data_IF_600352736959
#
_entry.id   IF_600352736959
#
_cell.length_a   1.000
_cell.length_b   1.000
_cell.length_c   1.000
_cell.angle_alpha   90.00
_cell.angle_beta   90.00
_cell.angle_gamma   90.00
#
_symmetry.space_group_name_H-M   'P 1'
#
loop_
_entity.id
_entity.type
_entity.pdbx_description
1 polymer ?
#
# COMPACT_ATOMS: atom_id res chain seq x y z
N UNK A 1 -2.66 -5.33 -0.64
CA UNK A 1 -2.63 -5.36 0.75
C UNK A 1 -0.86 -5.32 1.33
N UNK A 2 -0.21 -5.37 2.10
CA UNK A 2 1.00 -5.94 2.80
C UNK A 2 1.00 -7.10 3.43
N UNK A 3 2.00 -7.96 2.95
CA UNK A 3 2.49 -9.16 3.09
C UNK A 3 3.36 -9.32 3.58
N UNK A 4 3.67 -9.48 5.17
CA UNK A 4 5.24 -9.87 6.12
C UNK A 4 5.36 -11.23 5.50
N UNK A 5 6.56 -11.36 5.39
CA UNK A 5 7.34 -12.71 5.03
C UNK A 5 8.77 -12.88 6.41
N UNK A 6 8.65 -13.91 6.15
CA UNK A 6 10.46 -14.33 6.83
C UNK A 6 11.28 -14.58 5.57
N UNK A 7 11.93 -13.93 5.23
CA UNK A 7 12.42 -13.90 4.10
C UNK A 7 13.92 -15.02 4.95
N UNK A 8 14.44 -14.68 5.58
CA UNK A 8 15.73 -16.14 6.35
C UNK A 8 14.87 -17.68 5.99
N UNK A 9 13.66 -17.60 6.26
CA UNK A 9 13.23 -19.12 6.60
C UNK A 9 13.75 -19.36 7.82
N UNK A 10 13.50 -18.83 8.85
CA UNK A 10 13.53 -18.82 9.80
C UNK A 10 12.48 -19.29 10.96
N UNK A 11 11.05 -19.82 10.17
CA UNK A 11 10.01 -19.37 10.88
C UNK A 11 9.30 -20.79 9.98
N UNK A 12 8.55 -21.76 10.57
CA UNK A 12 7.49 -22.52 9.80
C UNK A 12 6.13 -22.12 9.47
N UNK A 13 5.44 -22.85 8.89
CA UNK A 13 4.12 -22.51 8.44
C UNK A 13 3.03 -22.38 9.50
N UNK A 14 3.41 -22.53 10.91
CA UNK A 14 2.73 -22.16 11.98
C UNK A 14 3.15 -21.06 12.52
N UNK A 15 4.05 -20.31 12.45
CA UNK A 15 5.22 -19.66 13.01
C UNK A 15 5.68 -19.92 14.44
N UNK A 16 6.26 -20.90 13.99
CA UNK A 16 7.45 -21.36 15.26
C UNK A 16 8.32 -21.70 14.28
N UNK A 17 9.63 -21.17 15.42
CA UNK A 17 10.62 -20.99 14.97
C UNK A 17 11.50 -22.03 14.77
N UNK A 18 11.90 -22.27 13.67
CA UNK A 18 12.56 -23.62 12.75
C UNK A 18 14.17 -22.99 12.44
N UNK A 19 15.56 -23.87 12.23
CA UNK A 19 16.86 -23.01 11.70
C UNK A 19 17.01 -22.75 10.56
N UNK A 20 17.11 -21.38 10.32
CA UNK A 20 17.49 -20.21 9.12
C UNK A 20 17.56 -21.18 7.80
N UNK A 21 16.66 -20.82 6.86
CA UNK A 21 16.88 -21.74 5.88
C UNK A 21 16.18 -22.98 5.71
N UNK A 22 15.59 -23.45 6.81
CA UNK A 22 14.99 -24.90 6.71
C UNK A 22 13.12 -24.60 5.87
N UNK A 23 12.98 -23.61 6.11
CA UNK A 23 11.35 -23.39 5.34
C UNK A 23 11.58 -22.30 4.23
N UNK A 24 11.27 -22.57 3.18
CA UNK A 24 11.16 -21.92 2.11
C UNK A 24 10.10 -20.66 1.99
N UNK A 25 9.93 -19.56 2.34
CA UNK A 25 9.62 -18.00 2.43
C UNK A 25 8.87 -18.13 0.89
N UNK A 26 8.80 -18.95 -0.07
CA UNK A 26 7.75 -18.96 -1.22
C UNK A 26 6.52 -19.64 -1.11
N UNK A 27 6.94 -20.50 -0.43
CA UNK A 27 5.43 -20.97 0.22
C UNK A 27 5.02 -20.58 0.70
N UNK A 28 5.21 -19.74 2.01
CA UNK A 28 4.49 -18.65 2.71
C UNK A 28 3.64 -17.88 1.69
N UNK A 29 3.66 -17.50 0.53
CA UNK A 29 3.55 -16.10 -0.07
C UNK A 29 2.14 -16.90 -1.06
N UNK A 30 2.61 -17.93 -1.48
CA UNK A 30 1.68 -18.85 -2.28
C UNK A 30 0.40 -19.04 -1.49
N UNK A 31 0.71 -19.62 0.18
CA UNK A 31 -0.24 -20.21 0.75
C UNK A 31 -1.10 -19.23 1.25
N UNK A 32 -0.82 -18.01 1.28
CA UNK A 32 -1.79 -16.94 1.64
C UNK A 32 -2.58 -16.47 -0.02
N UNK A 33 -2.14 -16.27 -0.92
CA UNK A 33 -2.71 -15.77 -1.99
C UNK A 33 -3.95 -17.14 -2.18
N UNK A 34 -3.26 -18.35 -2.31
CA UNK A 34 -4.59 -19.21 -2.16
C UNK A 34 -5.33 -19.22 -0.97
N UNK A 35 -5.42 -18.78 -0.25
CA UNK A 35 -6.36 -18.93 0.88
C UNK A 35 -7.34 -17.87 0.49
N UNK A 36 -6.62 -16.36 0.24
CA UNK A 36 -7.59 -14.91 -0.29
C UNK A 36 -8.61 -15.71 -0.88
N UNK A 37 -7.88 -16.07 -2.34
CA UNK A 37 -8.48 -16.96 -3.26
C UNK A 37 -9.59 -17.70 -3.32
N UNK A 38 -9.46 -18.53 -2.13
CA UNK A 38 -10.40 -19.77 -2.11
C UNK A 38 -11.25 -19.50 -1.24
N UNK A 39 -11.07 -17.94 -0.08
CA UNK A 39 -12.08 -17.29 0.66
C UNK A 39 -13.01 -16.59 -0.26
N UNK A 40 -12.91 -15.76 -1.21
CA UNK A 40 -13.52 -15.37 -2.50
C UNK A 40 -14.30 -15.95 -3.10
N UNK A 41 -13.75 -16.94 -3.46
CA UNK A 41 -14.47 -18.48 -4.53
C UNK A 41 -15.35 -18.52 -3.66
N UNK A 42 -15.43 -18.68 -1.86
CA UNK A 42 -16.63 -19.53 -1.39
C UNK A 42 -17.75 -18.68 -1.18
N UNK A 43 -17.42 -17.28 -1.31
CA UNK A 43 -18.42 -16.08 -0.96
C UNK A 43 -19.08 -16.27 -2.44
N UNK A 44 -18.36 -16.20 -3.63
CA UNK A 44 -19.02 -16.43 -4.92
C UNK A 44 -19.96 -17.82 -5.42
N UNK A 45 -19.28 -18.93 -4.92
CA UNK A 45 -19.64 -20.29 -5.47
C UNK A 45 -20.81 -20.34 -4.27
N UNK A 46 -21.04 -20.39 -3.34
CA UNK A 46 -21.94 -20.41 -2.02
C UNK A 46 -23.75 -20.47 -2.94
N UNK A 47 -23.67 -19.49 -4.21
CA UNK A 47 -25.31 -19.12 -4.54
C UNK A 47 -25.20 -19.37 -6.37
N UNK A 48 -23.92 -19.23 -7.00
CA UNK A 48 -23.70 -19.52 -8.48
C UNK A 48 -24.52 -20.09 -9.46
N UNK A 49 -25.19 -21.31 -8.78
CA UNK A 49 -26.57 -21.71 -9.53
C UNK A 49 -27.46 -21.05 -9.49
N UNK A 50 -27.89 -20.07 -8.60
CA UNK A 50 -28.71 -19.61 -8.83
C UNK A 50 -28.75 -17.93 -8.85
N UNK A 51 -27.59 -17.49 -9.00
CA UNK A 51 -27.14 -16.30 -9.45
C UNK A 51 -27.29 -16.19 -11.16
N UNK A 52 -26.27 -17.45 -11.60
CA UNK A 52 -26.02 -17.73 -13.47
C UNK A 52 -27.59 -18.04 -13.98
N UNK A 53 -28.78 -18.96 -13.04
CA UNK A 53 -30.13 -18.69 -13.81
C UNK A 53 -30.93 -17.64 -13.44
N UNK A 54 -30.67 -16.48 -12.63
CA UNK A 54 -31.33 -15.25 -12.74
C UNK A 54 -30.78 -14.56 -13.75
N UNK A 55 -29.51 -14.35 -13.79
CA UNK A 55 -28.93 -13.92 -15.01
C UNK A 55 -29.60 -13.38 -16.36
N UNK A 56 -29.20 -15.34 -16.76
CA UNK A 56 -29.82 -15.62 -18.03
C UNK A 56 -31.31 -15.70 -18.29
N UNK A 57 -32.14 -15.87 -17.03
CA UNK A 57 -33.42 -15.81 -17.02
C UNK A 57 -34.40 -14.09 -17.37
N UNK A 58 -33.03 -13.06 -16.55
CA UNK A 58 -33.84 -11.76 -16.08
C UNK A 58 -33.18 -11.25 -17.27
N UNK A 59 -32.06 -11.17 -18.07
CA UNK A 59 -30.73 -10.73 -18.72
C UNK A 59 -30.15 -9.59 -17.76
N UNK A 60 -29.61 -9.84 -17.26
CA UNK A 60 -29.10 -9.08 -15.59
C UNK A 60 -27.74 -9.08 -16.26
N UNK A 61 -27.33 -7.72 -16.17
CA UNK A 61 -26.03 -7.74 -16.03
C UNK A 61 -24.95 -8.31 -15.49
N UNK A 62 -24.34 -9.27 -15.74
CA UNK A 62 -22.95 -10.10 -14.84
C UNK A 62 -22.20 -9.27 -13.83
N UNK A 63 -21.84 -8.79 -14.19
CA UNK A 63 -21.01 -7.31 -13.50
C UNK A 63 -21.36 -6.68 -12.15
N UNK A 64 -22.76 -6.38 -12.35
CA UNK A 64 -23.67 -5.79 -11.49
C UNK A 64 -23.69 -6.98 -10.13
N UNK A 65 -24.77 -8.88 -10.73
CA UNK A 65 -24.75 -9.51 -9.26
C UNK A 65 -23.37 -9.95 -9.21
N UNK A 66 -22.39 -9.54 -9.36
CA UNK A 66 -21.25 -10.02 -8.92
C UNK A 66 -20.43 -9.31 -8.09
N UNK A 67 -20.75 -7.70 -8.37
CA UNK A 67 -20.36 -6.65 -7.72
C UNK A 67 -21.33 -6.62 -6.67
N UNK A 68 -22.96 -6.98 -6.27
CA UNK A 68 -23.67 -7.18 -5.03
C UNK A 68 -23.22 -8.06 -4.47
N UNK A 69 -22.67 -9.15 -4.83
CA UNK A 69 -22.22 -10.17 -3.89
C UNK A 69 -21.03 -10.15 -3.22
N UNK A 70 -20.33 -9.18 -3.90
CA UNK A 70 -19.09 -8.81 -3.38
C UNK A 70 -19.03 -7.23 -2.87
N UNK A 71 -19.95 -6.84 -2.60
CA UNK A 71 -20.38 -5.54 -1.72
C UNK A 71 -19.44 -5.29 -0.63
N UNK A 72 -19.44 -6.15 0.46
CA UNK A 72 -18.48 -6.50 1.44
C UNK A 72 -17.42 -6.84 1.74
N UNK A 73 -16.54 -6.40 0.52
CA UNK A 73 -15.06 -6.29 0.27
C UNK A 73 -14.61 -5.53 -0.33
N UNK A 74 -15.16 -4.06 -0.34
CA UNK A 74 -14.97 -3.05 -0.82
C UNK A 74 -14.07 -3.42 -2.34
N UNK A 75 -14.47 -4.16 -2.98
CA UNK A 75 -14.15 -4.55 -4.74
C UNK A 75 -15.08 -3.66 -5.30
N UNK A 76 -14.97 -2.40 -6.39
CA UNK A 76 -15.43 -1.59 -7.00
C UNK A 76 -16.24 -2.61 -8.53
N UNK A 77 -17.04 -1.81 -9.17
CA UNK A 77 -17.79 -2.70 -9.99
C UNK A 77 -16.67 -2.53 -11.13
N UNK A 78 -16.01 -1.23 -11.77
CA UNK A 78 -15.01 -1.36 -12.48
C UNK A 78 -13.75 -2.43 -12.45
N UNK A 79 -13.44 -2.86 -11.00
CA UNK A 79 -12.31 -4.37 -10.83
C UNK A 79 -12.82 -5.15 -11.35
N UNK A 80 -14.57 -5.56 -11.12
CA UNK A 80 -15.22 -6.97 -11.52
C UNK A 80 -15.45 -6.31 -13.28
N UNK A 81 -15.86 -5.21 -14.03
CA UNK A 81 -15.93 -5.28 -15.33
C UNK A 81 -14.45 -5.68 -15.69
N UNK A 82 -13.37 -5.00 -15.57
CA UNK A 82 -11.83 -4.98 -16.07
C UNK A 82 -11.31 -6.89 -15.59
N UNK A 83 -12.05 -7.43 -14.43
CA UNK A 83 -11.47 -8.91 -14.39
C UNK A 83 -12.07 -9.66 -15.21
N UNK A 84 -13.45 -9.24 -16.04
CA UNK A 84 -14.31 -10.12 -17.36
C UNK A 84 -13.77 -10.15 -18.13
N UNK A 85 -13.21 -8.71 -18.42
CA UNK A 85 -12.19 -8.75 -20.04
C UNK A 85 -11.85 -10.39 -20.61
N UNK A 86 -10.90 -10.89 -19.41
CA UNK A 86 -9.96 -11.80 -19.84
C UNK A 86 -10.37 -13.16 -19.23
N UNK A 87 -11.53 -13.49 -19.22
CA UNK A 87 -12.43 -14.63 -18.93
C UNK A 87 -13.52 -14.83 -19.87
N UNK A 88 -13.85 -16.26 -20.12
CA UNK A 88 -14.78 -16.92 -20.92
C UNK A 88 -16.05 -15.54 -20.69
N UNK A 89 -16.57 -15.27 -21.38
CA UNK A 89 -17.77 -14.65 -21.26
C UNK A 89 -19.09 -15.81 -21.43
N UNK A 90 -19.21 -17.26 -21.70
CA UNK A 90 -20.07 -17.72 -21.26
C UNK A 90 -20.30 -18.49 -20.30
N UNK A 91 -20.57 -17.27 -19.00
CA UNK A 91 -20.80 -17.48 -17.83
C UNK A 91 -21.41 -18.71 -17.33
N UNK A 92 -22.58 -19.11 -17.52
CA UNK A 92 -23.23 -20.33 -17.57
C UNK A 92 -22.53 -21.84 -18.08
N UNK A 93 -21.23 -21.74 -18.47
CA UNK A 93 -20.59 -23.37 -18.95
C UNK A 93 -19.45 -23.12 -18.04
N UNK A 94 -18.88 -21.91 -16.58
CA UNK A 94 -18.25 -22.31 -15.85
C UNK A 94 -18.00 -23.41 -14.96
N UNK A 95 -16.93 -24.00 -14.47
CA UNK A 95 -16.59 -24.81 -13.93
C UNK A 95 -15.62 -23.85 -12.79
N UNK A 96 -15.61 -24.68 -11.39
CA UNK A 96 -14.68 -24.16 -10.58
C UNK A 96 -13.63 -23.78 -10.63
N UNK A 97 -12.98 -24.35 -11.67
CA UNK A 97 -11.83 -23.78 -12.59
C UNK A 97 -11.68 -22.19 -12.98
N UNK A 98 -12.61 -22.23 -13.45
CA UNK A 98 -13.40 -20.75 -14.32
C UNK A 98 -13.58 -19.54 -13.58
N UNK A 99 -14.24 -20.28 -12.46
CA UNK A 99 -14.39 -19.22 -10.48
C UNK A 99 -13.36 -18.72 -10.48
N UNK A 100 -12.33 -19.79 -9.84
CA UNK A 100 -11.14 -19.50 -9.00
C UNK A 100 -10.27 -18.64 -9.99
N UNK A 101 -10.23 -18.69 -11.49
CA UNK A 101 -9.28 -17.88 -12.07
C UNK A 101 -9.91 -16.69 -12.41
N UNK A 102 -11.10 -16.56 -12.34
CA UNK A 102 -11.67 -15.03 -12.19
C UNK A 102 -11.58 -14.70 -10.94
N UNK A 103 -11.73 -14.88 -9.82
CA UNK A 103 -11.61 -14.48 -8.16
C UNK A 103 -10.07 -14.05 -8.42
N UNK A 104 -9.09 -15.00 -8.86
CA UNK A 104 -7.59 -14.75 -8.38
C UNK A 104 -6.89 -13.23 -9.66
N UNK A 105 -7.90 -12.85 -10.83
CA UNK A 105 -7.76 -12.14 -11.45
C UNK A 105 -8.19 -10.71 -11.20
N UNK A 106 -9.49 -10.83 -10.52
CA UNK A 106 -10.12 -10.14 -9.89
C UNK A 106 -9.29 -9.21 -8.53
N UNK A 107 -8.88 -10.14 -7.57
CA UNK A 107 -7.78 -10.30 -6.85
C UNK A 107 -6.44 -9.28 -6.80
N UNK A 108 -5.70 -9.86 -7.84
CA UNK A 108 -5.09 -8.98 -8.65
C UNK A 108 -4.97 -7.36 -8.95
N UNK A 109 -6.42 -7.04 -9.26
CA UNK A 109 -6.68 -6.22 -9.75
C UNK A 109 -7.12 -4.93 -8.67
N UNK A 110 -8.19 -5.40 -7.71
CA UNK A 110 -8.86 -4.66 -6.58
C UNK A 110 -7.89 -4.62 -5.63
N UNK A 111 -7.49 -5.79 -5.24
CA UNK A 111 -6.25 -5.78 -3.87
C UNK A 111 -4.61 -6.20 -4.23
N UNK A 112 -4.77 -5.10 -5.15
CA UNK A 112 -2.84 -5.76 -5.55
C UNK A 112 -2.07 -5.79 -4.21
N UNK A 113 -1.15 -6.10 -4.34
CA UNK A 113 0.03 -6.74 -3.19
C UNK A 113 1.34 -6.03 -2.88
N UNK A 114 1.67 -6.02 -1.67
CA UNK A 114 3.07 -5.72 -1.55
C UNK A 114 4.07 -6.99 -0.73
N UNK A 115 4.76 -7.83 -1.20
CA UNK A 115 5.24 -8.26 -0.10
C UNK A 115 6.78 -7.93 0.66
N UNK A 116 6.85 -7.58 2.07
CA UNK A 116 8.01 -7.51 2.83
C UNK A 116 8.62 -8.57 3.22
N UNK A 117 9.58 -8.84 2.55
CA UNK A 117 10.61 -9.59 2.57
C UNK A 117 11.47 -9.26 4.30
N UNK A 118 11.09 -9.70 5.23
CA UNK A 118 11.39 -9.32 6.65
C UNK A 118 12.64 -10.19 7.04
N UNK A 119 13.45 -9.84 8.50
CA UNK A 119 14.54 -10.53 8.84
C UNK A 119 15.72 -10.49 7.70
N UNK A 120 15.99 -9.49 6.30
CA UNK A 120 16.62 -9.27 5.66
C UNK A 120 18.27 -8.94 6.20
N UNK A 121 17.98 -9.30 7.68
CA UNK A 121 19.78 -9.44 7.96
C UNK A 121 20.33 -10.47 8.77
N UNK A 122 19.35 -11.46 8.27
CA UNK A 122 19.68 -13.03 9.26
C UNK A 122 20.55 -13.45 7.61
N UNK A 123 21.19 -14.78 8.16
CA UNK A 123 21.56 -15.77 7.29
C UNK A 123 20.56 -16.01 5.76
N UNK A 124 21.07 -16.41 5.01
CA UNK A 124 20.26 -17.31 3.75
C UNK A 124 19.27 -15.73 3.11
N UNK A 125 18.65 -14.86 4.08
CA UNK A 125 17.82 -14.22 3.23
C UNK A 125 17.98 -13.66 2.68
N UNK A 126 19.14 -13.21 2.01
CA UNK A 126 19.33 -12.56 0.59
C UNK A 126 19.34 -13.33 -0.12
N UNK A 127 19.30 -14.33 -0.60
CA UNK A 127 19.21 -15.67 -1.94
C UNK A 127 17.97 -15.75 -1.82
N UNK A 128 16.85 -16.06 -0.48
CA UNK A 128 15.21 -15.83 -0.45
C UNK A 128 14.69 -14.54 -1.54
N UNK A 129 15.23 -13.56 -1.11
CA UNK A 129 15.11 -12.26 -1.14
C UNK A 129 15.00 -12.06 -2.99
N UNK A 130 15.76 -12.71 -3.61
CA UNK A 130 16.50 -12.64 -4.91
C UNK A 130 15.35 -13.51 -5.58
N UNK A 131 15.35 -14.48 -5.05
CA UNK A 131 13.95 -15.59 -5.65
C UNK A 131 12.58 -14.72 -6.01
N UNK A 132 12.02 -13.91 -4.30
CA UNK A 132 11.69 -13.52 -4.23
C UNK A 132 11.02 -12.08 -5.45
N UNK A 133 12.04 -11.83 -5.82
CA UNK A 133 11.83 -10.65 -6.80
C UNK A 133 11.81 -11.09 -8.10
N UNK A 134 12.19 -11.64 -8.24
CA UNK A 134 12.24 -12.66 -9.58
C UNK A 134 10.82 -13.54 -10.08
N UNK A 135 9.90 -13.76 -9.10
CA UNK A 135 8.68 -14.27 -9.00
C UNK A 135 7.71 -12.97 -8.97
N UNK A 136 8.00 -11.96 -7.70
CA UNK A 136 6.59 -10.60 -7.68
C UNK A 136 7.03 -9.70 -7.97
N UNK A 137 6.15 -9.29 -8.49
CA UNK A 137 6.78 -7.43 -8.86
C UNK A 137 6.91 -6.39 -7.77
N UNK A 138 6.93 -6.30 -6.76
CA UNK A 138 7.12 -5.88 -5.79
C UNK A 138 7.05 -6.49 -4.50
N UNK A 139 8.34 -6.52 -3.97
CA UNK A 139 8.96 -7.28 -2.78
C UNK A 139 10.54 -6.51 -2.47
N UNK A 140 9.92 -6.24 -1.37
CA UNK A 140 10.86 -4.93 -0.25
C UNK A 140 11.76 -5.80 0.94
N UNK A 141 13.14 -5.94 0.91
CA UNK A 141 13.73 -6.17 1.41
C UNK A 141 13.67 -5.68 3.15
N UNK A 142 13.22 -6.06 4.27
CA UNK A 142 13.30 -5.49 5.44
C UNK A 142 13.40 -5.62 6.45
N UNK A 143 14.16 -5.09 7.63
CA UNK A 143 14.79 -5.64 9.07
C UNK A 143 13.47 -4.80 10.19
N UNK A 144 12.57 -5.07 10.33
CA UNK A 144 11.59 -4.26 11.31
C UNK A 144 11.96 -4.26 12.39
N UNK A 145 13.23 -5.12 13.18
CA UNK A 145 14.07 -5.00 14.57
C UNK A 145 15.06 -3.50 14.36
N UNK A 146 15.62 -3.81 12.89
CA UNK A 146 16.33 -2.40 13.04
C UNK A 146 15.49 -1.26 13.03
N UNK A 147 14.68 -1.02 12.08
CA UNK A 147 14.01 0.06 12.45
C UNK A 147 13.53 0.33 13.65
N UNK A 148 12.81 -0.73 14.28
CA UNK A 148 12.74 -0.15 16.11
C UNK A 148 13.48 -0.14 16.81
N UNK A 149 14.91 -0.33 16.17
CA UNK A 149 15.89 0.01 17.30
C UNK A 149 16.78 1.33 17.03
N UNK A 150 16.73 1.71 15.82
CA UNK A 150 16.74 2.83 15.47
C UNK A 150 15.93 3.87 16.20
N UNK A 151 14.22 3.54 16.06
CA UNK A 151 13.24 4.12 16.52
C UNK A 151 13.43 4.37 17.81
N UNK A 152 13.58 3.46 18.84
CA UNK A 152 13.89 3.78 20.34
C UNK A 152 15.02 4.69 20.40
N UNK A 153 16.15 4.47 20.05
CA UNK A 153 17.71 5.05 20.34
C UNK A 153 17.10 6.76 19.65
N UNK A 154 16.38 7.12 18.29
CA UNK A 154 16.15 8.49 18.57
C UNK A 154 15.41 8.44 19.56
N UNK A 155 14.08 8.32 19.90
CA UNK A 155 13.43 8.92 21.15
C UNK A 155 13.90 8.98 22.50
N UNK A 156 14.80 7.85 22.62
CA UNK A 156 15.97 8.12 23.51
C UNK A 156 17.15 9.21 23.90
N UNK A 157 17.22 10.05 22.16
CA UNK A 157 18.05 11.16 22.39
C UNK A 157 19.32 10.77 22.51
N UNK A 158 19.93 9.43 21.77
CA UNK A 158 20.93 9.00 22.14
C UNK A 158 21.81 9.12 20.45
N UNK A 159 20.39 9.45 19.67
CA UNK A 159 20.93 9.32 17.89
C UNK A 159 20.09 10.37 16.88
N UNK A 160 20.34 11.03 16.04
CA UNK A 160 19.20 11.47 15.03
C UNK A 160 19.43 10.51 14.25
N UNK A 161 17.87 10.00 13.61
CA UNK A 161 17.80 9.11 12.69
C UNK A 161 16.27 9.47 12.38
N UNK A 162 16.16 9.61 10.86
CA UNK A 162 15.04 9.71 10.40
C UNK A 162 14.34 8.20 9.69
N UNK A 163 13.19 7.62 10.04
CA UNK A 163 12.80 6.54 9.15
C UNK A 163 13.21 6.48 7.93
N UNK A 164 13.68 5.51 6.88
CA UNK A 164 14.13 5.58 5.82
C UNK A 164 15.54 5.92 4.95
N UNK A 165 16.10 6.95 6.15
CA UNK A 165 17.44 7.15 6.41
C UNK A 165 18.51 6.20 5.73
N UNK A 166 19.71 6.01 5.12
CA UNK A 166 20.42 5.28 5.43
C UNK A 166 21.81 5.43 6.23
N UNK A 167 21.63 6.26 7.01
CA UNK A 167 22.45 6.83 7.98
C UNK A 167 21.90 7.42 9.13
N UNK A 168 22.40 7.02 10.84
CA UNK A 168 22.22 8.15 11.77
C UNK A 168 23.25 8.18 12.48
N UNK A 169 23.23 9.63 13.14
CA UNK A 169 23.81 10.28 13.76
C UNK A 169 23.94 10.51 15.41
N UNK A 170 25.22 9.60 15.91
CA UNK A 170 25.70 9.38 17.16
C UNK A 170 24.98 10.74 18.01
N UNK A 171 24.74 11.41 18.61
CA UNK A 171 24.74 12.34 19.47
C UNK A 171 25.30 11.71 21.27
N UNK A 172 25.10 11.14 21.56
CA UNK A 172 25.54 10.73 22.96
C UNK A 172 26.14 9.67 22.60
N UNK A 173 27.56 9.91 22.74
CA UNK A 173 28.64 8.20 22.50
C UNK A 173 28.81 7.55 23.81
N UNK A 174 28.96 8.36 24.37
CA UNK A 174 29.17 8.31 26.04
C UNK A 174 28.21 7.54 26.77
N UNK A 175 26.99 8.27 26.71
CA UNK A 175 25.87 7.14 27.23
C UNK A 175 25.21 5.71 26.95
N UNK A 176 26.14 5.31 25.55
CA UNK A 176 25.76 4.30 24.96
C UNK A 176 26.54 2.95 25.33
N UNK A 177 26.26 1.69 25.72
CA UNK A 177 27.05 1.09 26.30
C UNK A 177 27.36 0.04 25.19
N UNK A 178 28.23 -0.51 25.70
CA UNK A 178 29.04 -1.47 24.12
C UNK A 178 28.26 -2.32 23.35
N UNK A 179 27.16 -2.79 24.11
CA UNK A 179 25.97 -3.41 23.10
C UNK A 179 25.26 -3.25 22.31
N UNK A 180 24.68 -2.05 22.98
CA UNK A 180 24.19 -1.04 22.01
C UNK A 180 24.85 -0.15 20.88
N UNK A 181 26.71 0.12 20.83
CA UNK A 181 27.55 0.17 20.14
C UNK A 181 27.65 -0.78 19.13
N UNK A 182 27.40 -2.06 19.71
CA UNK A 182 27.26 -3.08 18.70
C UNK A 182 26.59 -3.12 17.77
N UNK A 183 25.29 -3.05 18.39
CA UNK A 183 23.69 -3.11 17.61
C UNK A 183 23.87 -2.40 16.71
N UNK A 184 24.17 -0.41 16.58
CA UNK A 184 24.40 0.03 16.04
C UNK A 184 25.07 0.23 14.75
N UNK A 185 26.16 -0.59 15.11
CA UNK A 185 27.28 -0.78 13.85
C UNK A 185 26.62 -1.60 12.96
N UNK A 186 25.81 -3.31 13.60
CA UNK A 186 25.72 -4.31 12.79
C UNK A 186 24.41 -3.89 12.14
N UNK A 187 23.54 -3.09 12.52
CA UNK A 187 22.41 -2.11 11.47
C UNK A 187 23.27 -1.47 10.22
N UNK A 188 24.02 -0.58 11.00
CA UNK A 188 24.97 0.28 10.01
C UNK A 188 24.84 -0.99 8.82
N UNK A 189 26.23 -1.64 9.19
CA UNK A 189 27.07 -2.75 8.11
C UNK A 189 26.03 -3.39 7.31
N UNK A 190 24.80 -4.36 8.11
CA UNK A 190 23.94 -5.24 7.47
C UNK A 190 22.77 -4.94 6.90
N UNK A 191 22.08 -3.72 7.34
CA UNK A 191 21.04 -3.02 6.37
C UNK A 191 20.87 -2.25 6.03
N UNK A 192 21.36 -0.54 6.90
CA UNK A 192 21.48 0.44 6.17
C UNK A 192 22.68 0.39 4.99
N UNK A 193 23.96 0.05 5.04
CA UNK A 193 24.94 -0.02 4.04
C UNK A 193 24.61 -1.03 2.49
N UNK A 194 24.00 -1.62 3.23
CA UNK A 194 23.67 -3.20 2.17
C UNK A 194 22.07 -2.76 1.44
N UNK A 195 20.71 -2.53 2.29
CA UNK A 195 19.97 -1.90 1.12
C UNK A 195 19.57 -0.63 1.11
N UNK A 196 20.50 0.09 1.84
CA UNK A 196 20.03 1.85 1.66
C UNK A 196 18.81 2.27 2.61
N UNK A 197 18.14 1.20 2.80
CA UNK A 197 17.43 1.72 4.64
C UNK A 197 16.98 0.48 5.08
N UNK A 198 16.05 0.52 6.45
CA UNK A 198 15.64 -0.39 6.83
C UNK A 198 14.54 -0.99 5.90
N UNK A 199 14.00 -0.47 5.19
CA UNK A 199 13.05 -0.78 4.11
C UNK A 199 11.62 -1.05 4.22
N UNK A 200 11.44 0.04 6.41
CA UNK A 200 9.98 -0.13 6.32
C UNK A 200 9.52 1.02 5.33
N UNK A 201 9.99 2.16 5.63
CA UNK A 201 9.54 3.48 5.09
C UNK A 201 9.04 3.40 3.58
N UNK A 202 10.12 2.98 2.92
CA UNK A 202 10.13 2.31 1.21
C UNK A 202 8.68 1.57 1.15
N UNK A 203 8.55 0.64 2.19
CA UNK A 203 7.38 -0.27 2.20
C UNK A 203 5.60 0.51 1.90
N UNK A 204 6.26 1.87 3.03
CA UNK A 204 5.01 2.03 2.99
C UNK A 204 4.95 3.42 2.30
N UNK A 205 5.93 3.74 1.26
CA UNK A 205 5.81 4.92 0.70
C UNK A 205 5.28 3.93 -0.69
N UNK A 206 5.95 3.20 -0.80
CA UNK A 206 5.65 1.89 -1.86
C UNK A 206 3.48 1.66 -1.99
N UNK A 207 3.78 1.30 -0.90
CA UNK A 207 1.97 0.82 -0.35
C UNK A 207 1.43 2.12 -0.82
N UNK A 208 1.36 3.63 -0.33
CA UNK A 208 0.75 4.88 -0.91
C UNK A 208 0.46 5.03 -2.10
N UNK A 209 1.96 5.24 -2.21
CA UNK A 209 2.00 6.09 -3.83
C UNK A 209 2.22 5.30 -5.36
N UNK A 210 2.12 4.19 -4.85
CA UNK A 210 2.68 3.13 -6.23
C UNK A 210 1.36 2.16 -6.06
N UNK A 211 0.99 1.81 -4.81
CA UNK A 211 -0.10 0.57 -4.69
C UNK A 211 -1.42 1.10 -4.74
N UNK A 212 -1.85 2.14 -4.14
CA UNK A 212 -2.90 3.21 -3.81
C UNK A 212 -2.84 4.03 -5.38
N UNK A 213 -1.85 4.31 -5.75
CA UNK A 213 -1.88 5.54 -6.60
C UNK A 213 -2.55 6.73 -5.89
N UNK A 214 -2.08 7.00 -4.87
CA UNK A 214 -2.02 8.08 -4.09
C UNK A 214 -1.33 9.55 -4.26
N UNK A 215 -1.60 10.61 -4.36
CA UNK A 215 -0.49 11.72 -4.14
C UNK A 215 -1.04 12.32 -3.29
N UNK A 216 -0.08 13.56 -2.47
CA UNK A 216 -0.02 14.76 -1.43
C UNK A 216 -0.56 15.61 -2.26
N UNK A 217 -1.41 16.45 -1.65
CA UNK A 217 -2.02 17.75 -1.56
C UNK A 217 -2.20 18.27 -0.06
N UNK A 218 -1.71 19.86 -0.63
CA UNK A 218 -1.27 20.65 0.44
C UNK A 218 -2.48 21.88 0.22
N UNK A 219 -3.97 21.98 1.17
CA UNK A 219 -4.22 22.96 1.19
C UNK A 219 -4.03 24.10 2.03
N UNK A 220 -4.05 25.54 1.29
CA UNK A 220 -3.47 26.35 2.06
C UNK A 220 -5.28 27.63 2.18
N UNK A 221 -5.27 28.52 2.96
CA UNK A 221 -5.86 29.55 3.33
C UNK A 221 -5.63 30.65 2.06
N UNK A 222 -4.52 30.66 2.42
CA UNK A 222 -3.53 32.25 1.31
C UNK A 222 -2.70 31.55 0.44
N UNK A 223 -2.76 31.64 -0.74
CA UNK A 223 -2.17 31.30 -1.85
C UNK A 223 -0.96 31.72 -1.76
N UNK A 224 -0.64 33.56 -1.27
CA UNK A 224 0.84 34.36 -1.13
C UNK A 224 1.74 33.87 -0.41
N UNK A 225 1.21 33.39 0.59
CA UNK A 225 2.35 33.24 1.99
C UNK A 225 1.83 31.45 2.05
N UNK A 226 1.16 30.68 1.83
CA UNK A 226 1.57 29.62 1.71
C UNK A 226 0.68 28.93 3.01
N UNK A 227 -0.22 29.67 4.27
CA UNK A 227 -0.15 29.76 5.42
C UNK A 227 -2.11 29.30 5.68
N UNK A 228 -2.45 28.75 6.49
CA UNK A 228 -3.65 28.89 7.22
C UNK A 228 -4.20 29.98 7.77
N UNK A 229 -5.49 30.46 8.26
CA UNK A 229 -5.84 31.69 8.49
C UNK A 229 -5.32 32.16 10.20
N UNK A 230 -4.56 30.92 11.05
CA UNK A 230 -3.42 31.21 11.60
C UNK A 230 -1.92 31.48 11.34
N UNK A 231 -1.71 31.37 10.35
CA UNK A 231 -0.73 31.71 10.16
C UNK A 231 0.37 30.79 9.99
N UNK A 232 0.53 29.49 10.32
CA UNK A 232 1.06 28.33 9.97
C UNK A 232 0.99 28.10 8.53
N UNK A 233 2.11 27.99 8.13
CA UNK A 233 2.76 27.59 6.73
C UNK A 233 2.47 26.01 6.56
N UNK A 234 1.81 25.80 5.02
CA UNK A 234 2.00 24.72 4.80
C UNK A 234 1.24 23.33 5.60
N UNK A 235 0.21 24.03 6.25
CA UNK A 235 -0.87 23.32 8.31
C UNK A 235 -0.95 21.75 7.77
N UNK A 236 -1.22 21.37 6.64
CA UNK A 236 -1.66 20.04 6.78
C UNK A 236 -0.72 19.56 5.06
N UNK A 237 -1.53 17.97 5.18
CA UNK A 237 -0.98 17.12 3.98
C UNK A 237 -1.87 16.16 3.85
N UNK A 238 -2.48 16.53 2.63
CA UNK A 238 -3.92 14.77 2.50
C UNK A 238 -2.90 14.18 1.70
N UNK A 239 -3.25 12.96 1.51
CA UNK A 239 -3.31 12.34 0.54
C UNK A 239 -4.62 11.68 -0.49
N UNK A 240 -4.44 11.92 -0.83
CA UNK A 240 -5.66 11.72 -2.10
C UNK A 240 -5.34 10.75 -3.87
N UNK A 241 -6.52 10.32 -4.07
CA UNK A 241 -6.33 9.44 -5.56
C UNK A 241 -5.68 10.01 -6.43
N UNK A 242 -4.71 9.81 -7.01
CA UNK A 242 -4.34 10.11 -8.19
C UNK A 242 -5.56 10.27 -9.18
N UNK A 243 -5.21 11.63 -10.10
CA UNK A 243 -6.54 11.96 -10.94
C UNK A 243 -7.79 12.49 -10.12
N UNK A 244 -7.84 12.85 -8.91
CA UNK A 244 -8.34 13.81 -8.34
C UNK A 244 -8.58 15.94 -9.02
N UNK A 245 -9.58 16.11 -8.92
CA UNK A 245 -10.13 17.12 -9.13
C UNK A 245 -10.33 18.07 -7.72
N UNK A 246 -9.35 19.26 -8.28
CA UNK A 246 -9.84 20.19 -7.05
C UNK A 246 -11.84 20.56 -6.39
N UNK A 247 -12.37 20.02 -6.78
CA UNK A 247 -13.30 19.95 -6.63
C UNK A 247 -14.00 18.63 -5.72
N UNK A 248 -13.37 17.09 -5.91
CA UNK A 248 -13.56 16.26 -5.12
C UNK A 248 -12.45 16.47 -3.87
N UNK A 249 -11.55 17.06 -4.34
CA UNK A 249 -10.41 17.25 -3.02
C UNK A 249 -10.90 18.52 -1.81
N UNK A 250 -11.90 19.32 -2.57
CA UNK A 250 -12.68 20.47 -1.15
C UNK A 250 -13.50 18.83 -0.39
N UNK A 251 -13.95 18.18 -1.39
CA UNK A 251 -14.91 17.35 -0.32
C UNK A 251 -14.50 16.29 0.84
N UNK A 252 -12.81 16.06 0.32
CA UNK A 252 -12.02 15.44 1.24
C UNK A 252 -11.46 16.16 2.17
N UNK A 253 -11.53 17.20 2.09
CA UNK A 253 -11.34 18.45 3.25
C UNK A 253 -12.37 18.30 4.10
N UNK A 254 -13.01 18.91 3.57
CA UNK A 254 -15.20 19.17 4.23
C UNK A 254 -15.76 18.86 3.32
N UNK A 255 -17.13 18.10 3.86
CA UNK A 255 -18.29 18.59 2.90
C UNK A 255 -18.81 20.20 2.84
N UNK A 256 -18.80 20.91 3.47
CA UNK A 256 -19.16 22.03 3.54
C UNK A 256 -18.68 23.06 2.44
N UNK A 257 -17.36 22.80 2.63
CA UNK A 257 -16.30 23.13 1.51
C UNK A 257 -16.52 22.87 0.41
N UNK A 258 -16.53 21.81 -0.17
CA UNK A 258 -16.82 20.85 -1.20
C UNK A 258 -18.60 21.60 -2.14
N UNK A 259 -19.45 21.49 -0.86
CA UNK A 259 -20.53 22.29 -1.38
C UNK A 259 -20.40 23.18 -1.76
N UNK A 260 -19.82 24.25 -1.02
CA UNK A 260 -19.55 25.87 -1.45
C UNK A 260 -18.64 26.30 -2.47
N UNK A 261 -17.83 24.78 -3.04
CA UNK A 261 -16.52 25.04 -4.34
C UNK A 261 -17.21 25.75 -5.18
N UNK A 262 -16.41 27.29 -5.47
CA UNK A 262 -16.54 27.70 -6.99
C UNK A 262 -15.23 28.12 -7.51
N UNK A 263 -14.25 27.53 -6.98
CA UNK A 263 -12.71 27.17 -7.99
C UNK A 263 -11.65 27.41 -7.19
N UNK A 264 -10.67 26.87 -7.62
CA UNK A 264 -9.34 26.61 -6.93
C UNK A 264 -8.11 27.30 -7.37
N UNK A 265 -7.22 27.83 -7.14
CA UNK A 265 -5.93 28.35 -6.92
C UNK A 265 -4.62 27.99 -6.76
N UNK A 266 -4.06 27.11 -7.98
CA UNK A 266 -2.35 26.71 -8.03
C UNK A 266 -1.32 27.97 -6.87
N UNK A 267 -0.99 27.88 -5.55
CA UNK A 267 -0.57 28.77 -5.21
C UNK A 267 0.67 28.87 -5.39
N UNK A 268 1.53 27.63 -6.24
CA UNK A 268 2.40 27.78 -7.17
C UNK A 268 2.98 29.04 -8.46
N UNK A 269 1.76 28.49 -9.35
CA UNK A 269 1.85 29.63 -10.15
C UNK A 269 1.00 30.73 -10.07
N UNK A 270 0.32 30.69 -8.67
CA UNK A 270 -0.36 32.07 -8.24
C UNK A 270 -1.58 31.98 -9.50
N UNK A 271 -2.11 31.29 -9.74
CA UNK A 271 -2.91 31.50 -11.17
C UNK A 271 -4.33 30.13 -10.90
N UNK A 272 -5.60 30.77 -11.50
CA UNK A 272 -6.80 29.37 -11.38
C UNK A 272 -6.63 28.62 -11.88
N UNK A 273 -7.43 27.22 -10.94
CA UNK A 273 -7.03 26.63 -12.07
C UNK A 273 -8.58 25.88 -12.29
N UNK A 274 -8.61 25.15 -13.58
CA UNK A 274 -10.41 24.54 -13.71
C UNK A 274 -10.39 23.61 -12.82
N UNK A 275 -11.73 23.30 -12.88
CA UNK A 275 -12.58 22.74 -12.08
C UNK A 275 -12.55 21.03 -12.48
N UNK A 276 -11.99 20.93 -13.70
CA UNK A 276 -11.62 19.06 -14.58
C UNK A 276 -9.91 19.23 -14.05
N UNK A 277 -9.13 20.24 -13.58
CA UNK A 277 -7.46 20.17 -13.60
C UNK A 277 -7.21 18.84 -13.02
N UNK A 278 -6.61 17.62 -12.98
CA UNK A 278 -5.66 16.66 -12.61
C UNK A 278 -4.97 17.07 -11.38
N UNK A 279 -4.96 16.93 -9.73
CA UNK A 279 -3.99 17.14 -9.09
C UNK A 279 -2.63 16.30 -9.53
N UNK A 280 -1.88 17.20 -9.38
CA UNK A 280 -0.57 16.63 -9.31
C UNK A 280 -0.02 16.73 -7.97
N UNK A 281 1.03 15.55 -7.81
CA UNK A 281 1.79 15.34 -6.40
C UNK A 281 2.34 16.41 -6.17
N UNK A 282 2.27 16.87 -4.50
CA UNK A 282 3.13 18.32 -4.40
C UNK A 282 2.17 19.51 -4.63
N UNK A 283 0.78 19.54 -5.22
CA UNK A 283 0.29 20.50 -5.54
C UNK A 283 -0.13 21.35 -4.06
N UNK A 284 0.06 22.86 -4.49
CA UNK A 284 -0.20 24.02 -3.19
C UNK A 284 -2.14 24.20 -3.81
N UNK A 285 -3.27 23.86 -3.26
CA UNK A 285 -4.06 24.33 -3.89
C UNK A 285 -5.13 24.93 -2.66
N UNK A 286 -5.32 26.63 -3.05
CA UNK A 286 -6.45 27.34 -2.90
C UNK A 286 -7.47 27.11 -2.86
N UNK A 287 -8.73 26.75 -2.26
CA UNK A 287 -10.39 26.47 -2.46
C UNK A 287 -10.84 27.71 -2.17
N UNK A 288 -11.40 28.15 -3.15
CA UNK A 288 -11.99 29.27 -2.23
C UNK A 288 -13.52 29.19 -2.95
N UNK A 289 -14.22 29.30 -1.78
CA UNK A 289 -16.00 28.97 -1.50
C UNK A 289 -16.29 30.55 -1.42
N UNK A 290 -18.12 29.96 -1.69
CA UNK A 290 -19.26 31.27 -1.83
C UNK A 290 -19.45 31.73 -0.13
#
# INVERSE_FOLDING_TARGET
FIHVIDASGSTDAEGNPVDPGSHDPLEDIEFLEHEIVMWMYGIVSKNWVRLIRKVEAEHLDFSKVIFEQLSGTGILIEDVIEALRTVNPNYGKWEDEDLIEFVRNLLNIAKPSLVIANKADLPGARENIERMQEKYPRVIPTSAESELALMNATRAGLISYISGDSSFEILEKDKLNANQIKALEYIQTNILDVYGSTGIQEALNTAVFDLLDMIVVYPVGDEHKLTDQKGNVLPDAFLVPKGSTPREFAYIIHTDIGDKFMHAVDARKSMRIASDYELQDRDIIKIVTH
#
